data_IF_195553678613
#
_entry.id   IF_195553678613
#
_cell.length_a   1.000
_cell.length_b   1.000
_cell.length_c   1.000
_cell.angle_alpha   90.00
_cell.angle_beta   90.00
_cell.angle_gamma   90.00
#
_symmetry.space_group_name_H-M   'P 1'
#
loop_
_entity.id
_entity.type
_entity.pdbx_description
1 polymer ?
#
# COMPACT_ATOMS: atom_id res chain seq x y z
N UNK A 1 4.44 -4.81 4.79
CA UNK A 1 4.74 -2.97 4.69
C UNK A 1 4.75 -2.35 5.88
N UNK A 2 5.62 -2.06 5.06
CA UNK A 2 6.71 -0.88 5.81
C UNK A 2 5.94 0.57 6.19
N UNK A 3 4.94 1.01 5.75
CA UNK A 3 3.82 1.76 5.85
C UNK A 3 2.96 2.63 4.68
N UNK A 4 1.72 2.95 4.96
CA UNK A 4 0.70 3.37 4.38
C UNK A 4 0.34 5.05 4.93
N UNK A 5 0.25 5.86 3.86
CA UNK A 5 0.18 7.11 4.47
C UNK A 5 -1.18 7.51 2.91
N UNK A 6 -1.77 8.89 3.19
CA UNK A 6 -2.56 9.67 2.33
C UNK A 6 -2.08 11.00 1.71
N UNK A 7 -1.24 11.66 2.91
CA UNK A 7 -1.10 12.83 2.74
C UNK A 7 -1.92 13.85 3.51
N UNK A 8 -3.26 13.41 4.15
CA UNK A 8 -3.78 14.28 5.19
C UNK A 8 -3.58 14.37 6.40
N UNK A 9 -2.91 15.35 6.93
CA UNK A 9 -2.58 16.01 8.34
C UNK A 9 -3.63 15.93 8.95
N UNK A 10 -4.81 15.47 8.79
CA UNK A 10 -5.74 15.51 9.91
C UNK A 10 -6.35 14.01 9.75
N UNK A 11 -5.81 13.15 9.15
CA UNK A 11 -5.78 11.37 9.02
C UNK A 11 -5.29 11.08 10.39
N UNK A 12 -5.73 10.35 11.06
CA UNK A 12 -5.57 9.42 12.63
C UNK A 12 -5.27 7.68 12.26
N UNK A 13 -5.39 7.35 10.55
CA UNK A 13 -5.05 6.06 10.11
C UNK A 13 -3.91 5.36 10.54
N UNK A 14 -3.67 4.47 11.42
CA UNK A 14 -2.26 4.05 11.88
C UNK A 14 -0.88 3.98 10.05
N UNK A 15 0.14 4.66 10.83
CA UNK A 15 0.66 4.54 9.40
C UNK A 15 1.45 3.20 9.11
N UNK A 16 1.73 2.00 10.14
CA UNK A 16 1.81 0.47 9.76
C UNK A 16 0.33 -0.01 9.54
N UNK A 17 -0.49 0.13 8.96
CA UNK A 17 -1.61 -0.37 8.74
C UNK A 17 -1.24 -1.45 7.29
N UNK A 18 -2.27 -2.36 6.93
CA UNK A 18 -2.46 -2.52 5.36
C UNK A 18 -3.59 -1.80 4.86
N UNK A 19 -4.18 -0.70 5.21
CA UNK A 19 -5.50 -0.05 4.28
C UNK A 19 -5.42 1.47 4.62
N UNK A 20 -5.89 2.11 3.68
CA UNK A 20 -5.58 3.64 4.60
C UNK A 20 -6.54 4.65 3.67
N UNK A 21 -7.59 5.93 3.98
CA UNK A 21 -8.33 5.91 3.03
C UNK A 21 -7.98 6.90 1.98
N UNK A 22 -8.17 7.40 0.67
CA UNK A 22 -7.63 7.96 -0.48
C UNK A 22 -8.19 9.64 -0.38
N UNK A 23 -7.09 10.45 0.18
CA UNK A 23 -7.20 12.04 0.01
C UNK A 23 -6.69 12.37 -1.08
N UNK A 24 -8.09 12.68 -1.93
CA UNK A 24 -7.97 13.87 -3.23
C UNK A 24 -7.64 12.43 -4.07
N UNK A 25 -7.84 11.29 -4.22
CA UNK A 25 -8.46 10.04 -5.14
C UNK A 25 -7.15 9.65 -4.95
N UNK A 26 -6.10 9.95 -4.27
CA UNK A 26 -4.71 9.38 -3.98
C UNK A 26 -4.21 8.45 -2.56
N UNK A 27 -3.40 7.55 -2.46
CA UNK A 27 -2.66 7.00 -1.35
C UNK A 27 -1.31 6.32 -1.54
N UNK A 28 -0.82 6.27 -0.68
CA UNK A 28 0.72 5.52 -1.33
C UNK A 28 0.76 4.60 -0.05
N UNK A 29 1.44 3.51 -0.35
CA UNK A 29 2.11 2.38 0.29
C UNK A 29 3.91 2.25 0.21
N UNK A 30 4.34 1.97 1.11
CA UNK A 30 5.75 1.51 1.18
C UNK A 30 6.12 0.33 1.46
N UNK A 31 6.73 -0.03 0.80
CA UNK A 31 6.98 -1.63 0.97
C UNK A 31 8.62 -1.79 0.65
N UNK A 32 9.32 -2.42 1.79
CA UNK A 32 10.30 -2.87 2.46
C UNK A 32 10.24 -4.87 1.89
N UNK A 33 11.53 -3.92 1.30
CA UNK A 33 12.42 -5.62 1.09
C UNK A 33 12.56 -6.21 2.72
N UNK A 34 12.74 -7.42 2.24
CA UNK A 34 13.14 -8.59 2.97
C UNK A 34 14.86 -8.85 2.75
N UNK A 35 14.94 -10.08 3.10
CA UNK A 35 16.11 -10.81 3.11
C UNK A 35 16.29 -11.65 1.68
N UNK A 36 14.81 -12.67 1.43
CA UNK A 36 14.66 -13.25 0.69
C UNK A 36 14.64 -12.64 -0.98
N UNK A 37 14.74 -12.92 -1.85
CA UNK A 37 14.68 -13.01 -3.17
C UNK A 37 13.43 -13.50 -3.39
N UNK A 38 12.82 -12.88 -4.61
CA UNK A 38 11.80 -13.58 -5.19
C UNK A 38 11.04 -12.46 -5.76
N UNK A 39 9.29 -12.91 -5.85
CA UNK A 39 8.30 -12.11 -6.11
C UNK A 39 7.35 -11.34 -5.84
N UNK A 40 7.74 -10.10 -4.98
CA UNK A 40 6.60 -9.50 -4.21
C UNK A 40 5.36 -8.79 -4.83
N UNK A 41 3.97 -10.02 -4.32
CA UNK A 41 2.91 -9.36 -5.10
C UNK A 41 1.95 -8.74 -4.59
N UNK A 42 1.70 -7.10 -4.93
CA UNK A 42 1.10 -6.13 -4.11
C UNK A 42 -0.61 -5.53 -4.37
N UNK A 43 -1.40 -6.45 -3.80
CA UNK A 43 -3.01 -5.80 -4.72
C UNK A 43 -3.46 -4.61 -3.84
N UNK A 44 -4.01 -4.03 -4.56
CA UNK A 44 -5.07 -2.78 -3.86
C UNK A 44 -6.48 -2.91 -4.25
N UNK A 45 -7.57 -3.05 -3.42
CA UNK A 45 -8.90 -3.21 -3.27
C UNK A 45 -9.83 -2.55 -2.68
N UNK A 46 -11.01 -2.08 -3.29
CA UNK A 46 -11.82 -1.09 -2.04
C UNK A 46 -13.26 -1.46 -2.83
N UNK A 47 -14.04 -1.61 -1.65
CA UNK A 47 -15.81 -2.19 -2.14
C UNK A 47 -16.23 -2.89 -3.70
N UNK A 48 -16.70 -1.28 -4.32
CA UNK A 48 -17.05 -1.46 -5.69
C UNK A 48 -16.25 -1.11 -6.62
N UNK A 49 -14.47 -1.36 -6.86
CA UNK A 49 -13.65 -1.01 -7.14
C UNK A 49 -12.88 -1.66 -7.79
N UNK A 50 -12.68 -1.99 -9.30
CA UNK A 50 -11.89 -3.12 -9.95
C UNK A 50 -10.79 -3.12 -8.81
N UNK A 51 -9.88 -4.63 -8.62
CA UNK A 51 -8.56 -4.78 -8.20
C UNK A 51 -7.68 -4.27 -8.47
N UNK A 52 -6.47 -3.61 -8.62
CA UNK A 52 -5.36 -3.61 -9.08
C UNK A 52 -3.91 -4.63 -8.40
N UNK A 53 -3.15 -4.98 -9.41
CA UNK A 53 -2.12 -5.92 -8.96
C UNK A 53 -1.17 -5.58 -9.30
N UNK A 54 0.04 -5.44 -8.54
CA UNK A 54 1.53 -4.79 -9.03
C UNK A 54 2.30 -6.17 -8.08
N UNK A 55 3.13 -6.94 -9.33
CA UNK A 55 4.57 -7.29 -8.82
C UNK A 55 5.89 -6.73 -9.17
N UNK A 56 6.98 -6.65 -7.64
CA UNK A 56 7.71 -6.38 -8.08
C UNK A 56 8.73 -7.47 -7.56
N UNK A 57 10.00 -7.73 -8.47
CA UNK A 57 10.82 -8.41 -8.45
C UNK A 57 11.94 -7.93 -7.35
N UNK A 58 12.74 -8.86 -6.52
CA UNK A 58 13.38 -8.74 -5.64
C UNK A 58 14.92 -9.92 -5.87
N UNK A 59 15.67 -9.04 -5.73
CA UNK A 59 17.08 -10.15 -7.25
C UNK A 59 18.24 -9.56 -5.75
#
# INVERSE_FOLDING_TARGET
>A
IAGVSNGNPQSFDPFQANYVNLFYGKAMIVVGAGTDKGNVSISASSGNLQKDTKQIKID
#
